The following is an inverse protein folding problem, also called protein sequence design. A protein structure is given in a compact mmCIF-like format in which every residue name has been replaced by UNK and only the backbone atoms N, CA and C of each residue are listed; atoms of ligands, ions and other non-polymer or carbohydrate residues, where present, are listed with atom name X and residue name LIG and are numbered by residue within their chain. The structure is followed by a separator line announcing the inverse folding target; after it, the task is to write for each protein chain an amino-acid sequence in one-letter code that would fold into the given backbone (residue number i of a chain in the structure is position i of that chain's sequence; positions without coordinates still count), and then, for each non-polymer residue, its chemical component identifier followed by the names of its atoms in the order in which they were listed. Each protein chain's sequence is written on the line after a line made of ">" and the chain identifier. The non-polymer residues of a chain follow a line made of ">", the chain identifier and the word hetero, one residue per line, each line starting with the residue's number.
data_IF_593428682368
#
_entry.id   IF_593428682368
#
_cell.length_a   1.000
_cell.length_b   1.000
_cell.length_c   1.000
_cell.angle_alpha   90.00
_cell.angle_beta   90.00
_cell.angle_gamma   90.00
#
_symmetry.space_group_name_H-M   'P 1'
#
loop_
_entity.id
_entity.type
_entity.pdbx_description
1 polymer ?
#
# COMPACT_ATOMS: atom_id res chain seq x y z
N UNK A 1 -26.98 13.78 55.47
CA UNK A 1 -26.37 12.75 54.90
C UNK A 1 -26.49 11.73 54.91
N UNK A 2 -27.72 10.49 55.16
CA UNK A 2 -27.39 9.18 55.76
C UNK A 2 -26.53 8.05 54.94
N UNK A 3 -25.20 7.70 55.63
CA UNK A 3 -24.05 6.77 55.01
C UNK A 3 -24.87 5.61 54.83
N UNK A 4 -24.58 5.38 53.49
CA UNK A 4 -25.58 3.33 53.88
C UNK A 4 -24.22 2.84 54.27
N UNK A 5 -24.26 2.02 55.02
CA UNK A 5 -23.67 1.01 55.19
C UNK A 5 -24.47 -0.70 54.47
N UNK A 6 -23.40 -1.17 54.12
CA UNK A 6 -23.89 -2.53 53.08
C UNK A 6 -22.92 -3.97 53.65
N UNK A 7 -23.73 -4.65 53.96
CA UNK A 7 -22.96 -5.88 54.68
C UNK A 7 -22.75 -7.67 53.90
N UNK A 8 -21.30 -7.43 53.74
CA UNK A 8 -21.16 -8.57 52.52
C UNK A 8 -19.72 -9.01 52.68
N UNK A 9 -20.45 -10.30 53.81
CA UNK A 9 -19.17 -11.77 54.08
C UNK A 9 -18.82 -11.26 55.40
N UNK A 10 -19.54 -10.61 56.50
CA UNK A 10 -18.79 -10.39 57.53
C UNK A 10 -17.60 -9.04 57.62
N UNK A 11 -17.07 -8.49 57.09
CA UNK A 11 -16.50 -7.05 56.83
C UNK A 11 -17.25 -5.61 56.26
N UNK A 12 -17.11 -4.98 57.70
CA UNK A 12 -18.16 -3.55 57.66
C UNK A 12 -17.21 -2.71 56.30
N UNK A 13 -17.64 -2.96 54.84
CA UNK A 13 -16.89 -2.29 54.03
C UNK A 13 -17.76 -1.08 53.65
N UNK A 14 -16.93 0.39 53.82
CA UNK A 14 -17.33 1.36 53.55
C UNK A 14 -17.37 2.06 51.93
N UNK A 15 -18.69 2.76 51.48
CA UNK A 15 -18.72 2.72 50.03
C UNK A 15 -18.64 4.37 49.85
N UNK A 16 -17.99 4.97 49.17
CA UNK A 16 -17.89 6.40 48.86
C UNK A 16 -18.53 7.05 47.44
N UNK A 17 -19.34 8.26 47.44
CA UNK A 17 -19.93 8.35 45.97
C UNK A 17 -19.08 8.99 45.40
N UNK A 18 -19.42 9.17 43.84
CA UNK A 18 -18.63 9.24 42.81
C UNK A 18 -17.64 10.69 42.82
N UNK A 19 -18.61 11.76 43.58
CA UNK A 19 -17.72 12.84 44.28
C UNK A 19 -16.89 12.85 45.20
N UNK A 20 -16.69 11.84 45.99
CA UNK A 20 -15.64 11.68 47.13
C UNK A 20 -14.56 10.85 46.28
N UNK A 21 -14.97 10.12 45.53
CA UNK A 21 -13.60 9.15 44.90
C UNK A 21 -13.24 10.16 43.92
N UNK A 22 -13.91 10.95 43.40
CA UNK A 22 -13.07 11.90 42.05
C UNK A 22 -12.47 12.78 42.94
N UNK A 23 -12.74 13.13 44.16
CA UNK A 23 -11.73 14.09 44.87
C UNK A 23 -10.49 13.14 45.33
N UNK A 24 -10.39 11.97 46.04
CA UNK A 24 -9.17 11.63 46.80
C UNK A 24 -8.47 11.09 45.69
N UNK A 25 -9.07 10.83 44.18
CA UNK A 25 -8.23 10.33 42.88
C UNK A 25 -7.54 11.58 42.21
N UNK A 26 -7.97 12.89 42.30
CA UNK A 26 -8.33 13.58 41.53
C UNK A 26 -8.25 13.41 39.82
N UNK A 27 -9.45 13.63 39.96
CA UNK A 27 -10.45 13.19 38.24
C UNK A 27 -11.48 13.71 38.69
N UNK A 28 -11.86 13.62 37.41
CA UNK A 28 -13.47 14.53 37.04
C UNK A 28 -14.64 13.53 37.31
N UNK A 29 -15.56 13.80 37.94
CA UNK A 29 -16.70 12.47 37.83
C UNK A 29 -16.79 11.71 36.83
N UNK A 30 -17.20 12.28 35.53
CA UNK A 30 -17.75 11.62 34.34
C UNK A 30 -15.84 10.40 33.91
N UNK A 31 -14.95 10.94 34.72
CA UNK A 31 -13.84 9.77 34.43
C UNK A 31 -14.12 8.79 35.61
N UNK A 32 -14.47 9.23 36.51
CA UNK A 32 -14.94 7.89 37.78
C UNK A 32 -15.86 6.97 37.05
N UNK A 33 -16.96 7.96 36.61
CA UNK A 33 -18.29 7.00 36.42
C UNK A 33 -18.19 6.54 35.47
N UNK A 34 -16.71 6.64 34.17
CA UNK A 34 -16.46 5.90 33.46
C UNK A 34 -15.83 4.74 33.14
N UNK A 35 -14.85 4.86 34.75
CA UNK A 35 -13.88 3.70 34.95
C UNK A 35 -15.13 2.41 35.62
N UNK A 36 -16.05 3.12 36.79
CA UNK A 36 -17.09 2.08 37.03
C UNK A 36 -18.27 1.51 35.85
N UNK A 37 -18.36 1.87 35.10
CA UNK A 37 -18.91 1.41 33.45
C UNK A 37 -18.51 0.64 32.92
N UNK A 38 -16.94 0.58 33.13
CA UNK A 38 -16.11 -0.14 32.10
C UNK A 38 -15.51 -1.25 32.93
N UNK A 39 -16.41 -1.95 34.19
CA UNK A 39 -15.90 -2.71 34.77
C UNK A 39 -14.16 -2.59 35.83
N UNK A 40 -13.77 -1.24 35.49
CA UNK A 40 -12.25 -0.69 35.56
C UNK A 40 -12.17 -0.50 37.33
N UNK A 41 -13.13 -0.72 38.26
CA UNK A 41 -12.94 -0.35 39.61
C UNK A 41 -13.67 -1.74 40.11
N UNK A 42 -12.83 -2.52 40.84
CA UNK A 42 -13.62 -3.44 41.63
C UNK A 42 -14.32 -3.42 42.55
N UNK A 43 -15.09 -4.03 42.70
CA UNK A 43 -16.02 -3.77 44.22
C UNK A 43 -17.26 -2.46 43.48
N UNK A 44 -17.48 -1.68 42.37
CA UNK A 44 -17.76 -0.76 42.59
C UNK A 44 -19.73 -1.39 42.10
N UNK A 45 -20.88 -0.52 42.99
CA UNK A 45 -21.89 -1.37 42.41
C UNK A 45 -22.82 0.29 42.26
N UNK A 46 -23.95 -0.32 40.74
CA UNK A 46 -24.52 1.08 40.76
C UNK A 46 -26.06 0.24 41.05
N UNK A 47 -26.04 1.28 42.28
CA UNK A 47 -27.52 1.14 42.89
C UNK A 47 -28.75 2.25 42.42
N UNK A 48 -29.70 1.91 41.51
CA UNK A 48 -30.31 2.55 41.10
C UNK A 48 -29.67 3.71 40.09
N UNK A 49 -29.69 4.97 39.73
CA UNK A 49 -28.45 5.79 39.05
C UNK A 49 -27.61 5.97 39.98
N UNK A 50 -27.07 5.92 40.99
CA UNK A 50 -25.92 6.28 41.31
C UNK A 50 -24.55 5.20 41.80
N UNK A 51 -23.24 5.29 41.50
CA UNK A 51 -22.48 4.45 42.05
C UNK A 51 -21.91 4.91 43.11
N UNK A 52 -21.97 3.38 43.84
CA UNK A 52 -21.19 3.39 45.40
C UNK A 52 -19.56 2.32 45.34
N UNK A 53 -18.66 3.45 45.53
CA UNK A 53 -17.53 2.20 45.21
C UNK A 53 -16.77 2.35 46.93
N UNK A 54 -15.90 1.25 46.93
CA UNK A 54 -15.73 0.80 47.96
C UNK A 54 -14.29 1.72 48.51
N UNK A 55 -14.11 2.23 49.66
CA UNK A 55 -13.67 3.36 50.19
C UNK A 55 -12.03 2.79 49.61
N UNK A 56 -11.80 1.81 49.49
CA UNK A 56 -10.17 1.09 49.77
C UNK A 56 -10.14 0.73 48.22
N UNK A 57 -10.98 0.82 47.16
CA UNK A 57 -10.51 0.81 45.75
C UNK A 57 -10.00 1.52 45.33
N UNK A 58 -8.75 0.97 44.79
CA UNK A 58 -7.74 1.73 43.42
C UNK A 58 -8.10 2.34 42.62
N UNK A 59 -7.30 3.88 42.31
CA UNK A 59 -7.77 4.25 41.01
C UNK A 59 -6.94 3.46 40.31
N UNK A 60 -7.63 3.19 39.12
CA UNK A 60 -7.35 2.64 37.21
C UNK A 60 -6.51 3.16 37.03
N UNK A 61 -5.17 2.32 37.00
CA UNK A 61 -4.11 3.02 36.37
C UNK A 61 -4.72 3.32 34.63
N UNK A 62 -4.01 4.81 34.55
CA UNK A 62 -4.56 5.06 32.85
C UNK A 62 -4.23 3.84 32.35
N UNK A 63 -4.47 3.20 31.60
CA UNK A 63 -4.38 2.03 30.41
C UNK A 63 -3.28 3.19 29.59
N UNK A 64 -1.90 2.88 29.64
CA UNK A 64 -1.51 3.20 28.78
C UNK A 64 -1.44 2.47 27.16
N UNK A 65 -2.57 2.82 26.91
CA UNK A 65 -3.30 2.40 24.96
C UNK A 65 -1.55 2.28 24.93
N UNK A 66 -0.65 1.37 24.60
CA UNK A 66 0.21 1.88 23.84
C UNK A 66 -0.47 2.35 22.59
N UNK A 67 -0.05 3.81 22.14
CA UNK A 67 -0.15 4.22 21.20
C UNK A 67 -0.40 3.10 20.42
N UNK A 68 -1.36 2.84 19.45
CA UNK A 68 -1.99 2.04 18.94
C UNK A 68 -0.67 2.43 17.49
N UNK A 69 0.65 1.56 17.09
CA UNK A 69 1.35 1.68 16.06
C UNK A 69 0.30 1.97 15.18
N UNK A 70 -0.07 3.02 14.32
CA UNK A 70 -1.27 3.37 13.56
C UNK A 70 -0.57 2.24 12.01
N UNK A 71 -1.48 1.38 12.06
CA UNK A 71 -0.41 0.12 10.89
C UNK A 71 -0.29 0.52 9.79
N UNK A 72 0.65 1.00 8.82
CA UNK A 72 0.71 1.92 7.67
C UNK A 72 0.07 0.77 6.75
N UNK A 73 0.22 1.75 5.48
CA UNK A 73 -0.61 0.95 4.22
C UNK A 73 -0.03 -0.28 3.90
N UNK A 74 1.45 -0.21 4.20
CA UNK A 74 2.35 -1.23 4.07
C UNK A 74 2.27 -2.71 4.83
N UNK A 75 1.53 -2.27 5.92
CA UNK A 75 1.66 -3.23 6.98
C UNK A 75 0.36 -4.39 7.00
N UNK A 76 -0.55 -3.28 6.50
CA UNK A 76 -2.24 -3.92 5.83
C UNK A 76 -2.51 -4.76 4.98
N UNK A 77 -1.43 -3.93 3.84
CA UNK A 77 -1.11 -4.58 2.64
C UNK A 77 -0.41 -6.20 2.68
N UNK A 78 0.32 -6.30 3.48
CA UNK A 78 1.25 -7.54 3.86
C UNK A 78 0.15 -8.40 4.93
N UNK A 79 -0.38 -7.71 5.94
CA UNK A 79 -1.02 -8.85 6.60
C UNK A 79 -2.45 -9.54 5.62
N UNK A 80 -3.30 -8.79 5.33
CA UNK A 80 -4.04 -9.38 4.21
C UNK A 80 -3.85 -10.37 3.12
N UNK A 81 -2.22 -9.80 2.22
CA UNK A 81 -1.44 -11.08 1.63
C UNK A 81 -1.50 -12.43 2.50
N UNK A 82 -0.74 -12.21 3.75
CA UNK A 82 -0.42 -13.30 4.79
C UNK A 82 -2.11 -14.35 4.88
N UNK A 83 -2.56 -13.78 4.95
CA UNK A 83 -4.38 -14.06 5.72
C UNK A 83 -4.87 -14.76 4.48
N UNK A 84 -4.48 -14.35 3.51
CA UNK A 84 -4.96 -14.71 1.95
C UNK A 84 -6.32 -13.52 2.32
N UNK A 85 -6.83 -12.53 2.81
CA UNK A 85 -7.93 -12.05 2.93
C UNK A 85 -8.88 -11.47 1.53
N UNK A 86 -9.90 -11.92 0.84
CA UNK A 86 -10.59 -11.76 -0.08
C UNK A 86 -11.47 -10.60 0.49
N UNK A 87 -11.53 -9.58 -0.89
CA UNK A 87 -12.26 -8.20 -1.16
C UNK A 87 -11.89 -7.12 0.08
N UNK A 88 -10.27 -7.35 0.39
CA UNK A 88 -9.40 -5.96 1.51
C UNK A 88 -8.67 -5.31 0.56
N UNK A 89 -8.08 -4.56 0.69
CA UNK A 89 -7.42 -3.18 -0.24
C UNK A 89 -6.23 -4.32 -0.88
N UNK A 90 -5.77 -5.08 -0.26
CA UNK A 90 -5.02 -6.00 -0.91
C UNK A 90 -5.10 -6.32 -2.56
N UNK A 91 -6.27 -7.25 -2.47
CA UNK A 91 -7.21 -7.89 -3.32
C UNK A 91 -7.25 -6.88 -4.11
N UNK A 92 -8.00 -5.98 -3.72
CA UNK A 92 -8.24 -4.72 -4.96
C UNK A 92 -7.04 -4.06 -5.72
N UNK A 93 -5.94 -3.78 -4.57
CA UNK A 93 -5.14 -3.24 -5.75
C UNK A 93 -4.22 -4.38 -6.69
N UNK A 94 -4.50 -5.93 -6.23
CA UNK A 94 -3.65 -6.65 -6.73
C UNK A 94 -4.13 -6.86 -8.55
N UNK A 95 -5.81 -6.66 -8.42
CA UNK A 95 -6.16 -6.86 -9.68
C UNK A 95 -6.46 -5.59 -10.68
N UNK A 96 -6.57 -4.55 -9.52
CA UNK A 96 -6.89 -2.62 -10.66
C UNK A 96 -5.17 -2.58 -11.46
N UNK A 97 -4.21 -2.81 -10.38
CA UNK A 97 -3.01 -2.76 -10.60
C UNK A 97 -2.32 -3.41 -11.95
N UNK A 98 -2.43 -4.95 -11.76
CA UNK A 98 -2.41 -5.78 -12.60
C UNK A 98 -3.33 -4.76 -13.99
N UNK A 99 -4.18 -5.12 -13.67
CA UNK A 99 -5.48 -4.50 -15.08
C UNK A 99 -4.79 -3.68 -15.86
N UNK A 100 -4.94 -2.53 -15.11
CA UNK A 100 -4.50 -1.13 -15.14
C UNK A 100 -2.83 -1.26 -16.30
N UNK A 101 -1.89 -1.69 -15.46
CA UNK A 101 -0.29 -1.61 -15.96
C UNK A 101 -0.46 -2.03 -17.33
N UNK A 102 -1.11 -3.85 -17.35
CA UNK A 102 -1.11 -4.39 -18.61
C UNK A 102 -1.73 -3.93 -19.74
N UNK A 103 -3.08 -3.69 -19.51
CA UNK A 103 -3.97 -2.96 -20.50
C UNK A 103 -3.01 -1.62 -21.29
N UNK A 104 -2.56 -0.67 -20.90
CA UNK A 104 -1.23 0.41 -21.03
C UNK A 104 -0.39 -0.21 -22.24
N UNK A 105 0.25 -1.79 -21.74
CA UNK A 105 0.75 -2.03 -22.54
C UNK A 105 0.57 -3.18 -23.92
N UNK A 106 -1.12 -2.89 -24.06
CA UNK A 106 -1.96 -3.12 -24.96
C UNK A 106 -2.14 -5.11 -24.68
N UNK A 107 -2.19 -5.63 -23.53
CA UNK A 107 -3.18 -6.37 -22.97
C UNK A 107 -4.36 -6.46 -23.20
N UNK A 108 -5.14 -7.55 -24.13
CA UNK A 108 -6.64 -7.42 -24.22
C UNK A 108 -7.42 -8.13 -22.93
N UNK A 109 -6.66 -8.73 -22.57
CA UNK A 109 -7.80 -9.47 -21.28
C UNK A 109 -8.43 -8.26 -20.14
N UNK A 110 -9.71 -8.59 -20.07
CA UNK A 110 -10.52 -7.34 -19.79
C UNK A 110 -10.33 -7.47 -17.70
N UNK A 111 -11.19 -6.69 -17.70
CA UNK A 111 -10.99 -6.49 -15.92
C UNK A 111 -11.77 -7.82 -15.68
N UNK A 112 -12.85 -8.48 -15.65
CA UNK A 112 -13.20 -9.39 -15.02
C UNK A 112 -12.37 -10.53 -15.90
N UNK A 113 -11.76 -10.95 -16.54
CA UNK A 113 -10.72 -12.25 -17.20
C UNK A 113 -9.49 -12.05 -16.05
N UNK A 114 -9.30 -10.95 -15.57
CA UNK A 114 -7.52 -10.53 -14.97
C UNK A 114 -8.67 -10.69 -13.77
N UNK A 115 -9.17 -10.43 -13.01
CA UNK A 115 -10.03 -11.30 -11.63
C UNK A 115 -10.09 -12.39 -11.60
N UNK A 116 -10.65 -13.00 -12.61
CA UNK A 116 -10.72 -14.35 -12.24
C UNK A 116 -9.44 -15.13 -12.02
N UNK A 117 -8.39 -14.72 -12.94
CA UNK A 117 -7.41 -15.63 -13.13
C UNK A 117 -6.78 -15.04 -11.79
N UNK A 118 -6.88 -14.14 -10.99
CA UNK A 118 -6.61 -13.47 -9.49
C UNK A 118 -7.09 -14.75 -8.55
N UNK A 119 -8.54 -14.46 -8.76
CA UNK A 119 -9.12 -15.22 -7.43
C UNK A 119 -9.27 -16.82 -7.87
N UNK A 120 -9.63 -17.27 -9.01
CA UNK A 120 -10.09 -18.45 -9.15
C UNK A 120 -8.79 -19.18 -9.71
N UNK A 121 -8.11 -18.54 -10.37
CA UNK A 121 -6.93 -19.22 -11.18
C UNK A 121 -7.53 -19.62 -12.64
N UNK A 122 -8.87 -19.45 -13.37
CA UNK A 122 -9.21 -19.61 -14.10
C UNK A 122 -9.45 -18.65 -15.45
N UNK A 123 -9.77 -18.58 -16.49
CA UNK A 123 -10.21 -17.54 -17.30
C UNK A 123 -11.50 -18.07 -18.48
N UNK A 124 -12.17 -16.82 -17.95
CA UNK A 124 -13.56 -17.15 -18.86
C UNK A 124 -13.03 -16.86 -20.63
N UNK A 125 -13.63 -18.15 -21.23
CA UNK A 125 -13.49 -17.53 -23.05
C UNK A 125 -14.99 -17.32 -23.01
N UNK A 126 -15.43 -16.49 -23.90
CA UNK A 126 -16.70 -16.38 -24.74
C UNK A 126 -15.96 -16.34 -26.19
N UNK A 127 -16.00 -17.56 -27.20
CA UNK A 127 -15.38 -17.16 -28.53
C UNK A 127 -14.02 -15.91 -28.72
N UNK A 128 -13.21 -15.65 -27.98
CA UNK A 128 -12.58 -14.97 -28.34
C UNK A 128 -11.21 -15.68 -28.23
N UNK A 129 -9.83 -15.40 -29.52
CA UNK A 129 -8.68 -15.68 -29.57
C UNK A 129 -8.11 -14.82 -27.86
N UNK A 130 -7.67 -15.28 -26.93
CA UNK A 130 -6.96 -14.72 -26.41
C UNK A 130 -5.21 -15.35 -26.27
N UNK A 131 -4.59 -13.84 -26.29
CA UNK A 131 -2.79 -13.98 -25.86
C UNK A 131 -2.36 -14.83 -24.94
N UNK A 132 -2.17 -15.89 -25.15
CA UNK A 132 -1.18 -16.75 -23.91
C UNK A 132 -0.23 -15.72 -23.06
N UNK A 133 0.38 -15.01 -23.82
CA UNK A 133 1.10 -14.20 -23.66
C UNK A 133 0.84 -13.01 -22.64
N UNK A 134 -0.57 -12.38 -22.35
CA UNK A 134 -1.34 -11.58 -21.66
C UNK A 134 -1.77 -12.53 -20.61
N UNK A 135 -1.43 -13.61 -20.87
CA UNK A 135 -1.87 -14.30 -19.33
C UNK A 135 -1.09 -14.87 -18.47
N UNK A 136 0.22 -15.02 -19.38
CA UNK A 136 1.40 -15.69 -18.28
C UNK A 136 1.99 -14.20 -17.83
N UNK A 137 1.94 -12.89 -18.31
CA UNK A 137 2.57 -11.85 -17.72
C UNK A 137 1.37 -11.01 -17.04
N UNK A 138 -0.25 -11.49 -16.65
CA UNK A 138 -0.81 -11.16 -15.86
C UNK A 138 -0.84 -11.99 -14.63
N UNK A 139 -0.64 -13.13 -14.12
CA UNK A 139 -0.18 -14.14 -13.46
C UNK A 139 1.39 -14.15 -13.08
N UNK A 140 2.46 -13.11 -13.69
CA UNK A 140 3.50 -12.79 -13.31
C UNK A 140 3.39 -11.54 -12.79
N UNK A 141 2.62 -10.72 -13.47
CA UNK A 141 2.13 -8.99 -12.12
C UNK A 141 1.95 -9.35 -11.33
N UNK A 142 0.89 -10.37 -10.69
CA UNK A 142 0.74 -10.13 -9.46
C UNK A 142 1.73 -11.36 -8.35
N UNK A 143 2.56 -11.57 -9.29
CA UNK A 143 3.80 -12.15 -8.53
C UNK A 143 4.96 -11.26 -7.87
N UNK A 144 4.83 -10.05 -9.04
CA UNK A 144 5.69 -8.89 -8.80
C UNK A 144 4.92 -8.40 -7.76
N UNK A 145 3.46 -7.72 -7.82
CA UNK A 145 3.27 -7.10 -6.77
C UNK A 145 3.40 -7.50 -5.33
N UNK A 146 3.29 -8.74 -5.06
CA UNK A 146 4.04 -9.64 -4.13
C UNK A 146 5.07 -9.69 -3.59
N UNK A 147 6.04 -9.73 -4.69
CA UNK A 147 7.98 -9.51 -4.21
C UNK A 147 7.78 -7.80 -4.21
N UNK A 148 7.02 -6.93 -4.43
CA UNK A 148 7.58 -5.80 -3.78
C UNK A 148 6.54 -5.79 -2.60
N UNK A 149 5.40 -5.95 -2.11
CA UNK A 149 5.46 -5.88 -1.26
C UNK A 149 6.45 -6.85 0.49
N UNK A 150 6.61 -7.58 -0.10
CA UNK A 150 7.71 -8.27 0.81
C UNK A 150 8.66 -7.59 1.07
N UNK A 151 9.36 -6.73 0.14
CA UNK A 151 11.00 -6.00 -0.25
C UNK A 151 10.66 -4.30 -0.34
N UNK A 152 9.34 -4.03 0.49
CA UNK A 152 8.56 -2.53 -0.28
C UNK A 152 9.86 -1.46 0.88
N UNK A 153 9.93 -2.07 1.83
CA UNK A 153 11.85 -1.25 2.89
C UNK A 153 12.88 -1.42 2.41
N UNK A 154 13.00 -2.36 1.35
CA UNK A 154 14.79 -2.25 0.60
C UNK A 154 15.21 -0.98 0.17
N UNK A 155 16.27 -0.89 0.09
CA UNK A 155 17.06 -0.07 -0.71
C UNK A 155 16.66 -0.24 -2.58
N UNK A 156 15.94 0.37 -3.46
CA UNK A 156 16.46 0.22 -4.81
C UNK A 156 17.20 0.04 -5.16
N UNK A 157 17.66 -1.41 -5.92
CA UNK A 157 18.91 -1.73 -6.35
C UNK A 157 18.63 -2.36 -8.14
N UNK A 158 19.65 -1.76 -8.51
CA UNK A 158 19.93 -2.50 -10.33
C UNK A 158 19.39 -3.91 -10.13
N UNK A 159 19.60 -4.74 -9.16
CA UNK A 159 19.37 -6.25 -8.80
C UNK A 159 18.04 -6.63 -8.69
N UNK A 160 17.27 -5.97 -7.76
CA UNK A 160 15.90 -5.90 -7.93
C UNK A 160 15.16 -5.68 -9.01
N UNK A 161 15.67 -4.32 -9.80
CA UNK A 161 14.64 -3.76 -10.73
C UNK A 161 14.42 -4.95 -11.79
N UNK A 162 15.91 -5.88 -11.74
CA UNK A 162 16.35 -6.78 -12.79
C UNK A 162 15.19 -8.14 -12.41
N UNK A 163 15.26 -8.44 -11.27
CA UNK A 163 14.72 -9.49 -10.50
C UNK A 163 12.95 -9.15 -10.82
N UNK A 164 12.53 -8.04 -10.89
CA UNK A 164 10.99 -7.69 -11.01
C UNK A 164 10.63 -7.57 -12.29
N UNK A 165 11.87 -7.67 -13.62
CA UNK A 165 11.38 -7.94 -14.86
C UNK A 165 11.65 -9.28 -15.15
N UNK A 166 12.65 -10.21 -14.60
CA UNK A 166 12.62 -11.60 -14.81
C UNK A 166 11.90 -12.04 -14.18
N UNK A 167 10.80 -12.05 -13.47
CA UNK A 167 9.62 -12.51 -13.03
C UNK A 167 8.11 -12.42 -13.82
N UNK A 168 8.49 -10.59 -14.39
CA UNK A 168 7.32 -10.37 -15.01
C UNK A 168 7.68 -10.95 -16.67
N UNK A 169 8.36 -11.39 -17.32
CA UNK A 169 8.36 -11.68 -18.56
C UNK A 169 9.10 -13.42 -18.55
N UNK A 170 9.06 -14.33 -17.39
CA UNK A 170 9.19 -15.30 -17.08
C UNK A 170 8.32 -15.86 -18.15
N UNK A 171 8.47 -17.26 -18.99
CA UNK A 171 7.35 -18.00 -19.15
C UNK A 171 7.00 -17.94 -20.81
N UNK A 172 7.22 -16.59 -21.12
CA UNK A 172 6.60 -15.66 -22.71
C UNK A 172 7.17 -16.03 -24.02
N UNK A 173 6.83 -15.65 -24.70
CA UNK A 173 7.24 -16.30 -25.97
C UNK A 173 8.53 -15.27 -26.29
N UNK A 174 8.71 -13.99 -25.38
CA UNK A 174 9.61 -13.52 -25.45
C UNK A 174 11.57 -13.85 -24.82
N UNK A 175 10.45 -14.86 -23.60
CA UNK A 175 11.93 -15.74 -23.10
C UNK A 175 11.98 -16.59 -23.72
N UNK A 176 11.83 -16.70 -25.17
CA UNK A 176 12.40 -18.25 -25.80
C UNK A 176 13.28 -17.13 -26.68
N UNK A 177 13.62 -16.17 -27.35
CA UNK A 177 14.08 -15.78 -27.77
C UNK A 177 15.78 -15.12 -27.40
N UNK A 178 16.71 -15.80 -27.71
CA UNK A 178 17.86 -15.34 -28.02
C UNK A 178 18.41 -13.89 -27.49
N UNK A 179 18.28 -13.12 -28.11
CA UNK A 179 18.43 -11.47 -27.73
C UNK A 179 17.51 -10.97 -27.35
N UNK A 180 16.37 -11.46 -26.35
CA UNK A 180 15.85 -10.96 -25.51
C UNK A 180 16.01 -11.28 -24.14
N UNK A 181 16.86 -10.13 -23.65
CA UNK A 181 17.57 -10.77 -22.42
C UNK A 181 16.46 -10.62 -21.07
N UNK A 182 15.79 -11.76 -20.69
CA UNK A 182 14.69 -11.80 -19.65
C UNK A 182 15.47 -11.47 -18.04
N UNK A 183 15.22 -10.59 -17.50
CA UNK A 183 15.70 -10.31 -16.03
C UNK A 183 17.23 -9.01 -16.56
N UNK A 184 17.86 -9.09 -17.46
CA UNK A 184 18.78 -8.32 -17.74
C UNK A 184 18.41 -7.09 -18.95
N UNK A 185 19.40 -6.38 -19.05
CA UNK A 185 19.51 -5.44 -19.66
C UNK A 185 19.14 -5.14 -21.41
N UNK A 186 18.72 -4.36 -22.29
CA UNK A 186 18.50 -4.82 -23.68
C UNK A 186 19.85 -5.13 -24.57
N UNK A 187 19.52 -5.97 -25.67
CA UNK A 187 20.71 -6.11 -26.44
C UNK A 187 20.75 -5.39 -27.71
N UNK A 188 19.31 -4.77 -27.80
CA UNK A 188 19.12 -4.40 -29.04
C UNK A 188 18.59 -2.95 -29.12
N UNK A 189 18.82 -1.68 -29.87
CA UNK A 189 18.04 -0.66 -29.63
C UNK A 189 17.06 -0.59 -29.45
N UNK A 190 15.78 0.42 -29.36
CA UNK A 190 14.36 0.37 -29.07
C UNK A 190 14.51 1.71 -29.30
N UNK A 191 12.68 2.15 -29.33
CA UNK A 191 12.20 3.56 -29.63
C UNK A 191 10.98 3.34 -29.09
N UNK A 192 10.68 4.23 -28.07
CA UNK A 192 9.56 4.77 -27.89
C UNK A 192 8.87 5.92 -28.01
N UNK A 193 7.61 6.01 -28.74
CA UNK A 193 7.11 7.18 -29.13
C UNK A 193 7.43 7.93 -30.38
N UNK A 194 7.99 7.06 -31.06
CA UNK A 194 9.28 7.85 -32.28
C UNK A 194 10.43 8.46 -31.82
N UNK A 195 10.86 8.33 -29.98
CA UNK A 195 12.24 8.81 -29.98
C UNK A 195 13.23 7.50 -29.25
N UNK A 196 13.95 7.84 -29.63
CA UNK A 196 15.20 7.37 -29.40
C UNK A 196 15.43 7.10 -27.90
N UNK A 197 15.51 6.10 -27.17
CA UNK A 197 16.15 5.19 -26.16
C UNK A 197 17.89 5.76 -25.81
N UNK A 198 17.88 5.45 -24.20
CA UNK A 198 19.98 4.47 -24.41
C UNK A 198 19.81 3.30 -25.23
N UNK A 199 20.98 3.59 -25.96
CA UNK A 199 22.07 2.76 -26.71
C UNK A 199 22.29 1.13 -25.67
N UNK A 200 22.10 0.06 -25.96
CA UNK A 200 22.27 -1.11 -25.23
C UNK A 200 23.68 -1.07 -24.51
N UNK A 201 24.61 -0.85 -24.90
CA UNK A 201 26.14 -0.33 -24.52
C UNK A 201 25.95 0.54 -23.21
N UNK A 202 24.52 1.86 -23.32
CA UNK A 202 25.33 2.87 -22.31
C UNK A 202 23.58 2.81 -21.18
N UNK A 203 23.07 1.61 -21.21
CA UNK A 203 21.80 1.14 -20.19
C UNK A 203 22.88 1.35 -18.84
N UNK A 204 23.63 0.24 -19.00
CA UNK A 204 24.06 -0.16 -17.42
C UNK A 204 24.91 1.36 -16.76
N UNK A 205 25.40 2.38 -17.45
CA UNK A 205 26.42 3.32 -16.73
C UNK A 205 24.88 3.88 -16.41
N UNK A 206 24.02 4.41 -17.42
CA UNK A 206 22.61 5.67 -17.08
C UNK A 206 22.11 4.95 -16.00
N UNK A 207 21.51 3.40 -15.93
CA UNK A 207 21.28 3.29 -14.49
C UNK A 207 22.24 2.72 -13.26
N UNK A 208 23.10 3.03 -13.19
CA UNK A 208 24.15 3.30 -12.37
C UNK A 208 23.64 4.57 -11.54
N UNK A 209 24.24 5.50 -12.81
CA UNK A 209 23.78 7.04 -12.39
C UNK A 209 22.77 7.46 -11.84
N UNK A 210 21.58 7.13 -12.31
CA UNK A 210 20.14 7.15 -11.81
C UNK A 210 19.75 6.44 -10.27
N UNK A 211 20.33 5.34 -10.34
CA UNK A 211 20.61 4.94 -8.88
C UNK A 211 21.40 4.91 -7.94
N UNK A 212 22.48 5.61 -8.30
CA UNK A 212 22.81 6.95 -7.17
C UNK A 212 22.20 7.91 -6.93
N UNK A 213 21.82 8.72 -8.08
CA UNK A 213 21.44 9.93 -7.86
C UNK A 213 20.59 9.87 -7.13
N UNK A 214 19.38 8.73 -7.43
CA UNK A 214 18.71 8.36 -6.75
C UNK A 214 18.25 8.14 -5.10
N UNK A 215 18.95 7.24 -5.19
CA UNK A 215 19.68 6.53 -3.06
C UNK A 215 20.31 7.85 -2.61
N UNK A 216 20.63 8.32 -3.01
CA UNK A 216 21.57 9.69 -2.51
C UNK A 216 20.63 10.50 -1.69
N UNK A 217 19.42 10.39 -1.87
CA UNK A 217 18.75 11.36 -1.09
C UNK A 217 17.77 10.41 0.00
N UNK A 218 17.93 10.91 1.20
CA UNK A 218 17.45 9.93 2.60
C UNK A 218 16.09 10.25 2.23
N UNK A 219 15.52 10.90 2.25
CA UNK A 219 14.11 11.13 2.08
C UNK A 219 13.66 11.69 0.76
N UNK A 220 12.26 10.55 0.30
CA UNK A 220 12.10 10.71 -0.78
C UNK A 220 10.39 11.77 -0.87
N UNK A 221 10.24 12.88 -1.76
CA UNK A 221 8.93 13.74 -1.90
C UNK A 221 8.04 12.41 -3.21
N UNK A 222 6.66 13.05 -3.53
CA UNK A 222 6.18 12.17 -4.32
C UNK A 222 6.74 12.72 -5.65
N UNK A 223 7.29 13.64 -6.10
CA UNK A 223 8.22 14.43 -7.15
C UNK A 223 9.36 13.29 -7.29
N UNK A 224 10.53 13.41 -6.09
CA UNK A 224 11.19 12.61 -6.22
C UNK A 224 11.14 11.01 -7.12
N UNK A 225 9.86 10.09 -6.73
CA UNK A 225 9.37 9.47 -6.96
C UNK A 225 9.17 9.28 -8.54
N UNK A 226 8.15 10.46 -9.17
CA UNK A 226 8.37 10.54 -10.61
C UNK A 226 9.10 10.72 -11.32
N UNK A 227 10.40 11.88 -10.98
CA UNK A 227 11.31 11.95 -11.48
C UNK A 227 12.32 10.89 -11.70
N UNK A 228 12.70 10.00 -10.65
CA UNK A 228 13.36 8.46 -11.08
C UNK A 228 12.26 8.05 -11.85
N UNK A 229 11.21 7.52 -11.84
CA UNK A 229 9.68 6.78 -13.09
C UNK A 229 10.35 7.58 -14.50
N UNK A 230 10.57 9.23 -15.18
CA UNK A 230 10.75 9.57 -15.95
C UNK A 230 12.30 8.87 -16.52
N UNK A 231 12.88 9.83 -15.52
CA UNK A 231 14.53 9.19 -15.88
C UNK A 231 14.17 7.94 -16.22
N UNK A 232 13.95 6.60 -16.17
CA UNK A 232 13.89 5.02 -15.76
C UNK A 232 13.23 4.68 -17.23
N UNK A 233 12.05 5.75 -17.27
CA UNK A 233 11.34 5.53 -18.82
C UNK A 233 11.95 5.87 -20.14
N UNK A 234 12.92 6.64 -19.68
CA UNK A 234 13.85 7.38 -20.70
C UNK A 234 14.98 6.59 -21.42
N UNK A 235 15.38 6.25 -20.02
CA UNK A 235 16.96 4.99 -20.31
C UNK A 235 16.06 3.70 -21.03
N UNK A 236 14.82 3.53 -20.81
CA UNK A 236 14.32 2.39 -21.32
C UNK A 236 15.30 1.09 -21.47
N UNK A 237 15.17 0.30 -20.24
CA UNK A 237 16.42 -0.36 -19.71
C UNK A 237 16.19 -1.53 -20.36
N UNK A 238 15.11 -1.89 -20.73
CA UNK A 238 14.66 -3.46 -21.02
C UNK A 238 14.29 -3.71 -22.48
N UNK A 239 14.49 -4.88 -23.07
CA UNK A 239 13.66 -5.04 -24.35
C UNK A 239 11.99 -4.66 -24.66
N UNK A 240 11.82 -5.41 -23.61
CA UNK A 240 9.84 -4.77 -23.06
C UNK A 240 9.70 -4.70 -21.69
N UNK A 241 8.41 -4.19 -21.54
CA UNK A 241 8.08 -4.76 -20.01
C UNK A 241 8.84 -3.38 -18.70
N UNK A 242 9.18 -2.13 -19.64
CA UNK A 242 10.21 -1.17 -19.10
C UNK A 242 8.44 -0.44 -17.97
N UNK A 243 7.71 0.25 -18.51
CA UNK A 243 6.24 0.88 -18.08
C UNK A 243 5.42 -0.14 -17.49
N UNK A 244 5.73 -1.19 -17.18
CA UNK A 244 5.29 -2.02 -16.37
C UNK A 244 6.05 -2.10 -14.87
N UNK A 245 7.50 -2.56 -15.08
CA UNK A 245 8.61 -2.29 -14.23
C UNK A 245 8.15 -0.98 -13.49
N UNK A 246 8.73 -0.39 -14.46
CA UNK A 246 8.57 1.20 -13.38
C UNK A 246 7.17 1.56 -12.90
N UNK A 247 5.95 1.19 -13.28
CA UNK A 247 4.91 1.36 -12.27
C UNK A 247 4.70 0.85 -11.13
N UNK A 248 5.67 -0.63 -11.25
CA UNK A 248 5.77 -1.50 -10.43
C UNK A 248 6.89 -0.93 -9.17
N UNK A 249 7.78 -0.44 -9.38
CA UNK A 249 8.95 0.73 -8.61
C UNK A 249 8.19 1.70 -7.53
N UNK A 250 7.41 2.40 -9.00
CA UNK A 250 7.06 3.24 -8.46
C UNK A 250 5.81 3.22 -7.37
N UNK A 251 5.01 1.97 -7.40
CA UNK A 251 4.18 1.36 -6.35
C UNK A 251 4.60 1.21 -5.41
N UNK A 252 6.44 0.52 -5.15
CA UNK A 252 6.66 0.20 -4.53
C UNK A 252 7.90 1.39 -3.48
N UNK A 253 8.11 2.43 -4.14
CA UNK A 253 8.52 3.42 -3.35
C UNK A 253 7.79 3.84 -2.77
N UNK A 254 6.47 4.08 -3.39
CA UNK A 254 5.54 5.00 -2.13
C UNK A 254 5.02 4.29 -1.26
N UNK A 255 4.99 2.91 -1.16
CA UNK A 255 4.50 2.42 0.22
C UNK A 255 6.33 2.54 1.12
N UNK A 256 7.33 2.48 0.16
CA UNK A 256 8.38 2.71 0.94
C UNK A 256 8.72 4.11 1.87
N UNK A 257 7.97 5.04 1.80
CA UNK A 257 8.34 6.57 2.22
C UNK A 257 6.89 7.08 2.75
N UNK A 258 5.49 5.50 3.00
CA UNK A 258 4.28 6.03 3.82
C UNK A 258 4.04 7.34 2.57
N UNK A 259 3.87 7.31 1.81
CA UNK A 259 3.10 8.07 0.45
C UNK A 259 1.98 7.13 -0.32
N UNK A 260 0.89 7.57 -0.35
CA UNK A 260 -0.67 6.81 -0.33
C UNK A 260 -0.54 6.52 -2.13
N UNK A 261 -0.29 5.22 -2.51
CA UNK A 261 0.56 4.72 -3.95
C UNK A 261 -0.32 5.55 -4.62
N UNK A 262 -0.52 4.94 -6.25
CA UNK A 262 -1.70 5.39 -7.47
C UNK A 262 -1.42 4.22 -8.30
N UNK A 263 -2.67 4.27 -9.05
CA UNK A 263 -2.64 3.60 -10.26
C UNK A 263 -3.05 4.37 -11.37
N UNK A 264 -2.41 4.35 -12.59
CA UNK A 264 -2.85 5.22 -13.36
C UNK A 264 -3.77 4.00 -14.76
N UNK A 265 -4.73 4.70 -14.30
CA UNK A 265 -6.42 3.97 -15.18
C UNK A 265 -6.02 4.24 -16.84
N UNK A 266 -6.83 3.73 -17.55
CA UNK A 266 -6.83 3.61 -18.89
C UNK A 266 -7.15 5.49 -18.98
N UNK A 267 -8.59 5.55 -18.59
CA UNK A 267 -9.42 7.01 -18.84
C UNK A 267 -7.87 7.94 -18.75
N UNK A 268 -6.77 7.96 -17.77
CA UNK A 268 -5.27 8.59 -17.44
C UNK A 268 -4.17 8.92 -18.38
N UNK A 269 -4.32 7.65 -19.40
CA UNK A 269 -3.11 6.90 -20.13
C UNK A 269 -2.25 7.93 -20.70
N UNK A 270 -3.15 8.84 -21.75
CA UNK A 270 -3.07 10.22 -22.61
C UNK A 270 -2.28 11.18 -21.60
N UNK A 271 -2.77 11.53 -20.65
CA UNK A 271 -2.57 12.75 -19.76
C UNK A 271 -0.67 12.04 -19.09
N UNK A 272 -1.09 10.64 -18.84
CA UNK A 272 0.38 10.17 -18.12
C UNK A 272 1.64 10.21 -19.29
N UNK A 273 1.07 9.55 -20.38
CA UNK A 273 2.19 9.66 -21.63
C UNK A 273 2.18 11.65 -21.65
N UNK A 274 1.67 11.72 -21.62
CA UNK A 274 1.81 13.46 -22.28
C UNK A 274 2.81 13.98 -20.62
N UNK A 275 2.65 13.75 -19.60
CA UNK A 275 3.57 14.06 -18.37
C UNK A 275 4.88 13.72 -18.27
N UNK A 276 4.77 12.21 -19.11
CA UNK A 276 6.33 11.78 -19.34
C UNK A 276 7.19 12.89 -20.43
N UNK A 277 6.46 12.77 -21.48
CA UNK A 277 6.92 13.35 -22.60
C UNK A 277 7.71 15.15 -22.31
N UNK A 278 6.49 15.78 -21.17
CA UNK A 278 6.79 17.15 -20.90
C UNK A 278 7.30 17.13 -19.71
N UNK A 279 7.83 16.17 -19.03
CA UNK A 279 8.21 16.34 -17.89
C UNK A 279 9.91 17.48 -17.33
N UNK A 280 10.55 17.84 -18.71
CA UNK A 280 11.45 18.90 -18.64
C UNK A 280 11.39 19.95 -18.44
N UNK A 281 9.74 20.53 -19.41
CA UNK A 281 8.89 22.05 -19.68
C UNK A 281 7.98 22.04 -18.78
N UNK A 282 7.29 21.42 -18.50
CA UNK A 282 6.00 21.57 -17.22
C UNK A 282 5.60 20.09 -16.44
N UNK A 283 6.79 19.67 -15.47
CA UNK A 283 6.21 18.68 -14.69
C UNK A 283 4.76 18.52 -13.81
N UNK A 284 4.07 19.87 -13.90
CA UNK A 284 2.90 19.64 -13.61
C UNK A 284 1.45 18.53 -14.28
N UNK A 285 1.78 18.69 -15.53
CA UNK A 285 1.00 17.50 -16.38
C UNK A 285 0.85 16.07 -15.53
N UNK A 286 2.05 15.66 -15.29
CA UNK A 286 2.97 14.12 -14.93
C UNK A 286 2.34 14.40 -13.20
N UNK A 287 2.51 15.25 -12.52
CA UNK A 287 2.08 15.71 -11.73
C UNK A 287 0.33 15.50 -11.35
N UNK A 288 -0.07 16.17 -11.75
CA UNK A 288 -1.79 16.46 -11.22
C UNK A 288 -2.37 14.99 -11.98
N UNK A 289 -2.26 14.29 -13.21
CA UNK A 289 -2.05 13.14 -13.37
C UNK A 289 -2.26 12.03 -12.14
N UNK A 290 -1.10 12.18 -11.74
CA UNK A 290 -0.71 10.73 -10.60
C UNK A 290 -1.76 11.18 -9.49
N UNK A 291 -1.55 12.64 -9.23
CA UNK A 291 -2.19 13.68 -7.61
C UNK A 291 -4.00 12.99 -7.81
N UNK A 292 -4.52 12.58 -9.13
CA UNK A 292 -5.77 12.36 -9.55
C UNK A 292 -5.84 10.85 -9.17
N UNK A 293 -4.94 10.22 -9.71
CA UNK A 293 -5.31 8.86 -10.04
C UNK A 293 -4.41 8.59 -8.27
N UNK A 294 -3.90 8.99 -7.23
CA UNK A 294 -4.02 9.34 -5.94
C UNK A 294 -5.28 9.00 -4.97
N UNK A 295 -5.78 10.24 -5.99
CA UNK A 295 -7.38 10.32 -4.76
C UNK A 295 -7.83 9.40 -5.00
N UNK A 296 -8.31 8.79 -6.18
CA UNK A 296 -8.54 7.44 -6.58
C UNK A 296 -8.33 6.26 -5.40
N UNK A 297 -7.17 6.25 -5.21
CA UNK A 297 -6.50 5.28 -4.25
C UNK A 297 -7.15 5.70 -3.02
N UNK A 298 -7.07 7.06 -2.46
CA UNK A 298 -7.45 7.66 -1.50
C UNK A 298 -8.83 6.49 -0.98
N UNK A 299 -9.68 7.12 -1.61
CA UNK A 299 -10.87 6.67 -2.10
C UNK A 299 -11.74 5.13 -1.59
N UNK A 300 -10.51 4.80 -2.12
CA UNK A 300 -10.72 3.29 -1.82
C UNK A 300 -9.83 2.93 -0.23
N UNK A 301 -9.10 3.68 0.41
CA UNK A 301 -8.52 3.94 1.62
C UNK A 301 -10.04 3.81 2.21
N UNK A 302 -10.71 5.11 2.31
CA UNK A 302 -11.60 5.89 2.77
C UNK A 302 -12.63 4.99 3.33
N UNK A 303 -12.99 3.94 2.18
CA UNK A 303 -13.99 2.72 1.70
C UNK A 303 -13.46 1.48 3.11
N UNK A 304 -12.49 1.23 2.86
CA UNK A 304 -12.04 0.16 3.63
C UNK A 304 -11.88 0.67 5.15
N UNK A 305 -12.04 2.22 5.75
CA UNK A 305 -11.40 2.73 6.83
C UNK A 305 -9.90 2.81 7.18
N UNK A 306 -9.10 2.66 6.22
CA UNK A 306 -7.68 2.86 6.30
C UNK A 306 -7.49 3.81 6.72
N UNK A 307 -6.73 4.64 7.62
CA UNK A 307 -5.84 6.01 7.85
C UNK A 307 -4.49 6.11 7.00
N UNK A 308 -4.68 7.45 6.21
CA UNK A 308 -3.30 7.48 5.61
C UNK A 308 -3.35 8.84 6.17
N UNK A 309 -2.17 9.06 5.98
CA UNK A 309 -1.46 10.61 6.12
C UNK A 309 -1.06 11.06 5.24
#
# INVERSE_FOLDING_TARGET
>A
MRRKTIYDGGEQMRYLSVIEIAEKWGLSQRSVRNYCAHGRVNGALLIGKTWNIPENAKKPERSNKKKEQTSTLLDILQEQKLSKYSGGIYHKTQIDLTYNSNHMEGSRLTYDQTRYIFETNTIGVEKEVLNVDDVIETVNHFRCIDVILDNAKAVLTEKFIKEIHLILKNGTSDSRKEWFAVGDYKKMPNEVGGVNTALPEEVADKMKMLLKEYNGKEKKTFEDILDFHVKFERIHPFQDGNGRVGRLIMFKECLKYNIVPFIIEDNLKMFYYRGLKEWNSEKGYLIDTCLMAQDKYKAYLDYFRIAYE
#
